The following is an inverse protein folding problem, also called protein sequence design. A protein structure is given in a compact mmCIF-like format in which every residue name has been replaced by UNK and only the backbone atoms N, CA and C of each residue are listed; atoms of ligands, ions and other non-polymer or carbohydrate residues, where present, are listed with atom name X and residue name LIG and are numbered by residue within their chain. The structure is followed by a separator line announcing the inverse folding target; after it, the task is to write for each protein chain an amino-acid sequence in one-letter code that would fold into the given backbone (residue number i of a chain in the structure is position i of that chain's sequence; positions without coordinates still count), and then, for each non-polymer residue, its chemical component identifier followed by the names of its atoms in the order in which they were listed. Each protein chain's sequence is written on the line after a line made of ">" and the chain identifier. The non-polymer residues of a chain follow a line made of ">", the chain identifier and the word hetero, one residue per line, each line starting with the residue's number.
data_IF_860217533415
#
_entry.id   IF_860217533415
#
_cell.length_a   1.000
_cell.length_b   1.000
_cell.length_c   1.000
_cell.angle_alpha   90.00
_cell.angle_beta   90.00
_cell.angle_gamma   90.00
#
_symmetry.space_group_name_H-M   'P 1'
#
loop_
_entity.id
_entity.type
_entity.pdbx_description
1 polymer ?
#
# COMPACT_ATOMS: atom_id res chain seq x y z
N UNK A 1 1.38 10.98 11.84
CA UNK A 1 0.67 11.80 11.03
C UNK A 1 -0.26 10.65 10.27
N UNK A 2 -1.60 11.15 9.96
CA UNK A 2 -2.79 10.57 9.43
C UNK A 2 -2.72 10.29 7.93
N UNK A 3 -3.01 9.06 7.14
CA UNK A 3 -2.73 9.47 5.94
C UNK A 3 -4.79 9.48 5.46
N UNK A 4 -5.25 10.50 4.23
CA UNK A 4 -5.76 10.97 3.85
C UNK A 4 -6.28 10.10 2.29
N UNK A 5 -7.32 10.32 1.86
CA UNK A 5 -7.49 9.97 0.28
C UNK A 5 -7.04 10.63 -0.73
N UNK A 6 -6.52 12.13 -0.16
CA UNK A 6 -5.61 12.92 -0.76
C UNK A 6 -4.23 12.93 -0.19
N UNK A 7 -3.53 12.10 0.34
CA UNK A 7 -2.28 12.07 0.49
C UNK A 7 -2.09 11.04 -0.67
N UNK A 8 -0.65 11.80 -1.41
CA UNK A 8 0.39 10.83 -2.24
C UNK A 8 1.33 9.81 -1.34
N UNK A 9 1.37 8.93 -1.81
CA UNK A 9 2.20 7.58 -1.52
C UNK A 9 2.78 6.80 -2.30
N UNK A 10 3.74 6.35 -2.22
CA UNK A 10 4.50 5.35 -3.42
C UNK A 10 4.93 4.20 -2.30
N UNK A 11 5.12 3.26 -3.34
CA UNK A 11 6.41 1.78 -2.64
C UNK A 11 7.61 2.14 -2.31
N UNK A 12 7.76 2.05 -1.34
CA UNK A 12 9.32 2.19 -1.03
C UNK A 12 10.43 1.86 -1.93
N UNK A 13 11.47 2.34 -2.74
CA UNK A 13 12.20 1.47 -3.77
C UNK A 13 13.23 0.34 -2.97
N UNK A 14 13.08 0.24 -1.59
CA UNK A 14 14.09 -0.80 -0.99
C UNK A 14 12.66 -1.81 -0.69
N UNK A 15 11.74 -1.87 -0.87
CA UNK A 15 10.91 -3.03 -0.90
C UNK A 15 10.73 -3.77 -2.46
N UNK A 16 10.96 -5.37 -1.83
CA UNK A 16 10.48 -6.51 -2.73
C UNK A 16 8.86 -6.66 -2.86
N UNK A 17 8.25 -6.50 -3.67
CA UNK A 17 7.16 -7.77 -3.19
C UNK A 17 6.89 -9.23 -4.10
N UNK A 18 6.85 -10.35 -2.90
CA UNK A 18 7.09 -11.55 -3.59
C UNK A 18 5.52 -12.17 -3.87
N UNK A 19 5.57 -12.45 -4.69
CA UNK A 19 4.01 -12.89 -4.87
C UNK A 19 3.63 -14.39 -3.80
N UNK A 20 2.75 -14.41 -3.38
CA UNK A 20 1.91 -15.69 -2.95
C UNK A 20 0.44 -15.99 -2.75
N UNK A 21 0.29 -17.21 -2.56
CA UNK A 21 -1.27 -17.42 -2.72
C UNK A 21 -2.41 -16.54 -2.09
N UNK A 22 -1.74 -16.22 -0.80
CA UNK A 22 -2.56 -15.42 0.04
C UNK A 22 -2.35 -13.86 -0.35
N UNK A 23 -2.09 -13.43 -1.70
CA UNK A 23 -1.57 -11.79 -2.09
C UNK A 23 0.07 -11.82 -1.96
N UNK A 24 0.54 -11.08 -1.27
CA UNK A 24 2.41 -10.60 -1.51
C UNK A 24 2.83 -10.56 0.03
N UNK A 25 4.19 -11.01 -0.02
CA UNK A 25 5.08 -10.76 1.18
C UNK A 25 6.19 -10.05 0.45
N UNK A 26 5.72 -8.45 1.70
CA UNK A 26 6.99 -7.20 1.34
C UNK A 26 7.95 -7.29 2.25
N UNK A 27 9.42 -7.43 1.81
CA UNK A 27 10.27 -7.51 2.54
C UNK A 27 10.47 -5.63 2.57
N UNK A 28 11.76 -5.22 2.92
CA UNK A 28 12.25 -4.08 3.28
C UNK A 28 13.95 -4.38 3.57
N UNK A 29 14.54 -4.07 2.19
CA UNK A 29 15.44 -4.34 2.52
C UNK A 29 16.65 -3.72 3.90
N UNK A 30 16.48 -2.44 3.86
CA UNK A 30 16.79 -1.53 4.74
C UNK A 30 16.31 -1.48 6.09
N UNK A 31 15.18 -1.76 6.27
CA UNK A 31 15.39 -2.49 7.97
C UNK A 31 14.85 -3.37 8.10
N UNK A 32 14.89 -4.18 7.05
CA UNK A 32 14.39 -6.00 7.32
C UNK A 32 13.32 -6.29 8.04
N UNK A 33 12.60 -5.08 7.64
CA UNK A 33 10.76 -5.90 8.05
C UNK A 33 10.38 -6.74 6.84
N UNK A 34 9.14 -7.79 7.18
CA UNK A 34 8.75 -8.63 6.44
C UNK A 34 7.48 -8.11 6.87
N UNK A 35 6.32 -7.45 5.66
CA UNK A 35 4.98 -7.80 6.20
C UNK A 35 3.95 -8.44 5.22
N UNK A 36 3.14 -8.98 5.52
CA UNK A 36 2.39 -9.83 4.67
C UNK A 36 1.02 -9.03 4.14
N UNK A 37 1.16 -8.90 2.77
CA UNK A 37 -0.29 -8.30 2.34
C UNK A 37 -1.27 -9.48 2.04
N UNK A 38 -2.33 -9.61 2.80
CA UNK A 38 -2.81 -10.91 2.88
C UNK A 38 -4.60 -10.67 1.88
N UNK A 39 -4.23 -9.78 1.20
CA UNK A 39 -5.29 -9.31 0.30
C UNK A 39 -4.49 -9.16 -1.19
N UNK A 40 -5.26 -9.78 -2.77
CA UNK A 40 -4.68 -9.59 -3.70
C UNK A 40 -5.38 -7.94 -4.17
N UNK A 41 -5.57 -7.59 -3.36
CA UNK A 41 -6.73 -5.97 -3.33
C UNK A 41 -5.72 -5.46 -3.19
N UNK A 42 -5.53 -5.79 -1.97
CA UNK A 42 -4.12 -4.45 -1.48
C UNK A 42 -2.60 -4.88 -1.75
N UNK A 43 -2.48 -5.71 -2.82
CA UNK A 43 -1.12 -5.69 -3.72
C UNK A 43 -0.96 -4.61 -4.63
N UNK A 44 -2.53 -5.17 -5.30
CA UNK A 44 -2.59 -3.93 -6.45
C UNK A 44 -2.57 -2.82 -6.86
N UNK A 45 -3.20 -2.38 -4.91
CA UNK A 45 -3.36 -1.06 -4.70
C UNK A 45 -1.71 -0.10 -4.46
N UNK A 46 -1.25 -1.24 -3.47
CA UNK A 46 0.74 -0.68 -3.40
C UNK A 46 1.23 -0.79 -4.52
N UNK A 47 0.98 -1.54 -5.29
CA UNK A 47 1.95 -1.34 -6.94
C UNK A 47 1.11 -0.38 -7.62
N UNK A 48 0.12 0.31 -7.43
CA UNK A 48 -0.45 0.99 -8.48
C UNK A 48 0.21 2.88 -7.90
N UNK A 49 0.24 2.58 -6.37
CA UNK A 49 0.41 3.86 -5.94
C UNK A 49 1.31 4.86 -6.76
N UNK A 50 2.28 4.53 -7.01
CA UNK A 50 2.91 5.38 -7.95
C UNK A 50 2.46 6.20 -9.45
N UNK A 51 1.13 5.04 -9.84
CA UNK A 51 0.53 5.65 -11.12
C UNK A 51 -0.40 6.76 -10.69
N UNK A 52 -0.32 7.44 -9.81
CA UNK A 52 -1.35 8.37 -9.23
C UNK A 52 -1.45 9.48 -8.23
N UNK A 53 -2.03 10.54 -8.67
CA UNK A 53 -1.05 11.26 -7.40
C UNK A 53 -2.01 11.40 -6.34
N UNK A 54 -2.68 10.40 -5.60
CA UNK A 54 -3.35 10.74 -4.65
C UNK A 54 -3.89 9.09 -4.15
N UNK A 55 -4.04 8.98 -3.05
CA UNK A 55 -4.72 7.42 -2.32
C UNK A 55 -6.27 7.13 -3.01
N UNK A 56 -6.70 8.54 -2.95
CA UNK A 56 -8.27 8.04 -3.30
C UNK A 56 -8.64 7.86 -4.94
N UNK A 57 -7.35 8.35 -5.47
CA UNK A 57 -7.31 8.18 -6.93
C UNK A 57 -6.69 6.71 -7.51
N UNK A 58 -6.03 6.49 -6.73
CA UNK A 58 -5.47 4.64 -7.02
C UNK A 58 -6.55 3.99 -6.54
N UNK A 59 -7.38 4.24 -5.47
CA UNK A 59 -8.40 3.54 -4.95
C UNK A 59 -9.45 2.69 -5.67
N UNK A 60 -9.74 4.18 -6.84
CA UNK A 60 -10.57 4.45 -7.72
C UNK A 60 -10.08 4.17 -8.76
N UNK A 61 -9.16 3.89 -8.99
CA UNK A 61 -8.48 3.38 -10.75
C UNK A 61 -8.70 1.65 -10.24
N UNK A 62 -8.59 0.88 -9.26
CA UNK A 62 -8.73 -0.15 -8.64
C UNK A 62 -9.59 -0.62 -8.12
N UNK A 63 -10.42 0.25 -8.46
CA UNK A 63 -12.29 -0.18 -8.31
C UNK A 63 -12.48 -0.85 -7.33
N UNK A 64 -11.36 -0.09 -5.78
CA UNK A 64 -11.98 -0.57 -4.48
C UNK A 64 -13.24 -0.07 -4.39
N UNK A 65 -14.00 -0.16 -3.68
CA UNK A 65 -15.84 0.05 -3.39
C UNK A 65 -15.43 0.90 -2.40
N UNK A 66 -16.42 1.66 -2.20
CA UNK A 66 -16.63 3.00 -1.35
C UNK A 66 -16.43 3.08 0.50
N UNK A 67 -17.41 1.67 0.68
CA UNK A 67 -17.32 1.11 2.02
C UNK A 67 -16.18 0.43 2.41
N UNK A 68 -15.01 0.31 1.50
CA UNK A 68 -14.04 -0.41 1.66
C UNK A 68 -12.50 0.62 2.21
N UNK A 69 -12.75 1.50 1.50
CA UNK A 69 -11.51 2.43 1.97
C UNK A 69 -10.70 3.19 3.06
N UNK A 70 -11.70 3.17 3.65
CA UNK A 70 -11.77 3.19 5.53
C UNK A 70 -10.12 2.16 6.01
N UNK A 71 -11.08 0.82 5.76
CA UNK A 71 -9.98 -0.06 6.01
C UNK A 71 -8.39 -0.54 4.97
N UNK A 72 -8.65 0.12 3.52
CA UNK A 72 -7.39 -0.04 3.12
C UNK A 72 -6.94 1.26 3.25
N UNK A 73 -7.47 2.49 3.58
CA UNK A 73 -6.34 3.55 4.97
C UNK A 73 -5.96 3.23 5.84
N UNK A 74 -6.60 2.19 6.52
CA UNK A 74 -6.08 1.84 8.23
C UNK A 74 -4.74 0.62 7.73
N UNK A 75 -5.24 -0.06 6.53
CA UNK A 75 -3.66 -0.72 6.10
C UNK A 75 -2.55 -0.28 5.55
N UNK A 76 -2.52 1.14 4.82
CA UNK A 76 -1.80 1.80 4.40
C UNK A 76 -1.37 2.58 5.32
N UNK A 77 -2.21 2.88 6.53
CA UNK A 77 -0.84 3.76 7.79
C UNK A 77 -0.03 2.68 8.34
N UNK A 78 -0.80 1.43 8.42
CA UNK A 78 0.10 0.77 9.16
C UNK A 78 1.32 0.49 8.21
N UNK A 79 1.41 0.69 6.55
CA UNK A 79 2.65 -0.03 6.09
C UNK A 79 3.60 1.17 5.78
N UNK A 80 2.84 2.36 6.42
CA UNK A 80 3.94 3.55 6.56
C UNK A 80 4.74 3.85 7.46
N UNK A 81 4.11 3.23 8.83
CA UNK A 81 4.95 2.47 9.99
C UNK A 81 6.08 1.52 9.94
N UNK A 82 5.84 0.83 8.97
CA UNK A 82 6.55 0.00 8.71
C UNK A 82 7.51 0.13 7.81
N UNK A 83 7.85 1.40 6.44
CA UNK A 83 8.34 1.47 5.76
C UNK A 83 8.09 1.18 4.45
N UNK A 84 6.80 0.40 4.54
CA UNK A 84 6.96 -0.69 2.99
C UNK A 84 6.45 0.25 1.81
N UNK A 85 5.48 1.50 2.50
CA UNK A 85 5.16 3.00 1.75
C UNK A 85 5.43 4.33 2.36
N UNK A 86 6.25 4.80 1.58
CA UNK A 86 6.37 6.42 2.11
C UNK A 86 4.96 7.50 1.68
N UNK A 87 4.75 8.54 2.64
CA UNK A 87 4.29 9.45 1.84
C UNK A 87 5.22 10.65 1.23
N UNK A 88 4.65 10.61 0.00
CA UNK A 88 5.59 11.82 -0.89
C UNK A 88 5.37 12.89 -1.41
#
# INVERSE_FOLDING_TARGET
>A
MTLTLDSSCTLSPQVALRPEPFGALAYHYGNRRLVFLKHPDMVVVVKSLADHPTIGATLDACGIAAERRSSFLAALQNLTKSEIISVG
#
